data_IF_141537385098
#
_entry.id   IF_141537385098
#
_cell.length_a   1.000
_cell.length_b   1.000
_cell.length_c   1.000
_cell.angle_alpha   90.00
_cell.angle_beta   90.00
_cell.angle_gamma   90.00
#
_symmetry.space_group_name_H-M   'P 1'
#
loop_
_entity.id
_entity.type
_entity.pdbx_description
1 polymer ?
#
# COMPACT_ATOMS: atom_id res chain seq x y z
N UNK A 1 19.63 -21.68 22.46
CA UNK A 1 19.20 -19.92 22.17
C UNK A 1 18.99 -19.18 20.61
N UNK A 2 19.05 -19.40 19.47
CA UNK A 2 18.66 -19.41 18.43
C UNK A 2 17.16 -19.48 18.44
N UNK A 3 16.60 -20.38 18.95
CA UNK A 3 14.55 -20.80 18.77
C UNK A 3 13.96 -20.21 19.88
N UNK A 4 14.74 -19.57 20.77
CA UNK A 4 14.23 -18.70 21.86
C UNK A 4 13.70 -17.02 21.10
N UNK A 5 14.85 -16.63 20.68
CA UNK A 5 15.01 -15.03 19.95
C UNK A 5 13.79 -15.18 19.05
N UNK A 6 13.82 -16.34 18.24
CA UNK A 6 12.77 -16.48 17.40
C UNK A 6 11.20 -16.32 17.99
N UNK A 7 10.98 -16.95 18.96
CA UNK A 7 10.05 -17.03 19.32
C UNK A 7 9.70 -15.72 20.11
N UNK A 8 10.77 -15.01 20.46
CA UNK A 8 10.21 -14.22 21.09
C UNK A 8 10.06 -12.89 19.88
N UNK A 9 10.81 -12.91 19.02
CA UNK A 9 10.17 -12.04 17.45
C UNK A 9 8.64 -12.11 16.93
N UNK A 10 8.30 -13.52 17.07
CA UNK A 10 6.97 -13.77 16.68
C UNK A 10 6.18 -13.47 17.39
N UNK A 11 5.97 -13.53 19.24
CA UNK A 11 5.50 -13.04 20.33
C UNK A 11 5.52 -11.58 20.33
N UNK A 12 6.54 -10.95 19.92
CA UNK A 12 6.09 -9.49 19.50
C UNK A 12 5.67 -9.27 18.05
N UNK A 13 5.69 -9.55 17.31
CA UNK A 13 4.97 -9.64 16.12
C UNK A 13 3.67 -9.99 16.21
N UNK A 14 3.22 -10.87 16.90
CA UNK A 14 1.53 -10.83 17.23
C UNK A 14 1.08 -10.06 18.09
N UNK A 15 1.71 -9.55 19.15
CA UNK A 15 1.30 -8.74 19.96
C UNK A 15 1.37 -7.15 19.46
N UNK A 16 2.07 -7.10 18.42
CA UNK A 16 2.03 -5.55 17.31
C UNK A 16 1.34 -5.54 16.36
N UNK A 17 0.67 -7.13 15.95
CA UNK A 17 0.65 -7.12 14.50
C UNK A 17 -0.63 -5.82 14.45
N UNK A 18 -1.28 -5.43 15.55
CA UNK A 18 -1.99 -3.79 15.58
C UNK A 18 -1.49 -2.87 14.72
N UNK A 19 -0.37 -2.74 15.20
CA UNK A 19 0.72 -1.35 15.50
C UNK A 19 1.66 -1.45 13.62
N UNK A 20 2.19 -2.45 13.63
CA UNK A 20 3.13 -2.84 12.58
C UNK A 20 2.39 -2.57 10.94
N UNK A 21 3.11 -2.27 10.01
CA UNK A 21 2.48 -2.56 8.83
C UNK A 21 2.81 -3.64 8.22
N UNK A 22 1.79 -4.14 7.17
CA UNK A 22 1.28 -5.39 6.61
C UNK A 22 2.77 -5.49 5.91
N UNK A 23 3.23 -6.93 5.32
CA UNK A 23 4.67 -6.97 4.30
C UNK A 23 3.78 -6.62 3.54
N UNK A 24 2.92 -6.49 2.40
CA UNK A 24 2.88 -5.89 1.57
C UNK A 24 2.55 -4.29 1.56
N UNK A 25 1.93 -3.84 2.59
CA UNK A 25 2.20 -2.04 2.77
C UNK A 25 3.58 -1.90 2.72
N UNK A 26 4.61 -2.63 3.54
CA UNK A 26 6.14 -2.53 3.18
C UNK A 26 6.49 -2.48 1.80
N UNK A 27 5.86 -3.61 1.13
CA UNK A 27 6.75 -3.84 -0.19
C UNK A 27 6.18 -2.41 -1.03
N UNK A 28 4.96 -2.32 -0.64
CA UNK A 28 4.29 -1.14 -1.49
C UNK A 28 5.30 0.33 -0.99
N UNK A 29 5.23 0.44 0.00
CA UNK A 29 5.97 1.73 0.54
C UNK A 29 7.49 1.67 0.05
N UNK A 30 8.46 0.52 -0.45
CA UNK A 30 9.60 0.42 -1.06
C UNK A 30 9.73 1.12 -2.28
N UNK A 31 8.59 1.67 -3.11
CA UNK A 31 8.65 2.28 -4.51
C UNK A 31 8.40 3.61 -4.35
N UNK A 32 8.08 4.19 -2.80
CA UNK A 32 7.43 5.74 -2.61
C UNK A 32 8.24 6.25 -3.22
N UNK A 33 9.69 5.97 -3.12
CA UNK A 33 11.01 7.47 -3.11
C UNK A 33 11.02 7.21 -4.46
N UNK A 34 10.92 6.06 -5.41
CA UNK A 34 11.49 6.28 -7.01
C UNK A 34 9.81 7.06 -7.42
N UNK A 35 8.79 6.43 -7.02
CA UNK A 35 7.28 7.69 -7.49
C UNK A 35 7.21 9.17 -6.88
N UNK A 36 7.85 8.98 -6.09
CA UNK A 36 8.21 10.70 -5.43
C UNK A 36 8.76 11.21 -5.68
N UNK A 37 9.75 10.85 -6.76
CA UNK A 37 10.94 11.49 -7.98
C UNK A 37 10.15 11.60 -9.02
N UNK A 38 9.56 10.61 -9.70
CA UNK A 38 8.63 11.07 -11.03
C UNK A 38 7.75 11.81 -10.74
N UNK A 39 6.94 12.07 -9.92
CA UNK A 39 6.38 12.75 -9.46
C UNK A 39 6.73 14.29 -9.31
N UNK A 40 7.35 14.23 -8.56
CA UNK A 40 8.58 15.89 -8.01
C UNK A 40 8.53 16.52 -9.68
N UNK A 41 9.63 15.71 -10.42
CA UNK A 41 10.09 16.00 -12.07
C UNK A 41 9.37 16.17 -12.47
N UNK A 42 7.91 15.72 -12.49
CA UNK A 42 6.61 16.20 -13.54
C UNK A 42 6.24 17.68 -13.36
N UNK A 43 5.75 17.65 -11.72
CA UNK A 43 5.71 18.81 -11.33
C UNK A 43 6.91 20.12 -11.68
N UNK A 44 7.67 19.86 -11.21
CA UNK A 44 8.69 20.98 -11.45
C UNK A 44 9.60 20.99 -12.79
N UNK A 45 9.06 19.98 -13.90
CA UNK A 45 9.15 20.32 -15.36
C UNK A 45 7.94 20.62 -16.30
N UNK A 46 6.93 21.30 -15.00
CA UNK A 46 5.55 21.42 -16.10
C UNK A 46 5.83 22.76 -16.23
N UNK A 47 4.93 23.28 -17.79
CA UNK A 47 5.53 24.44 -18.15
C UNK A 47 4.10 25.90 -17.23
N UNK A 48 3.00 24.71 -16.90
CA UNK A 48 1.82 25.28 -16.52
C UNK A 48 1.57 25.79 -15.00
N UNK A 49 2.35 27.08 -14.76
CA UNK A 49 2.18 28.07 -13.59
C UNK A 49 0.58 27.29 -12.41
N UNK A 50 0.05 27.22 -12.95
CA UNK A 50 -1.36 27.02 -12.41
C UNK A 50 -1.26 25.66 -11.72
N UNK A 51 -0.71 24.90 -13.11
CA UNK A 51 -0.43 23.13 -12.40
C UNK A 51 0.22 23.00 -11.37
N UNK A 52 1.47 23.57 -11.18
CA UNK A 52 2.51 23.66 -9.90
C UNK A 52 1.97 24.59 -8.95
N UNK A 53 1.60 25.68 -8.86
CA UNK A 53 1.01 26.51 -7.70
C UNK A 53 -0.56 25.30 -7.30
N UNK A 54 -0.98 24.72 -7.95
CA UNK A 54 -2.02 23.74 -7.10
C UNK A 54 -1.38 22.48 -6.54
N UNK A 55 -0.32 21.98 -7.39
CA UNK A 55 0.46 20.87 -6.54
C UNK A 55 1.23 21.33 -5.59
N UNK A 56 1.66 22.69 -5.31
CA UNK A 56 2.39 22.77 -4.32
C UNK A 56 1.29 23.35 -2.92
N UNK A 57 0.10 24.10 -3.74
CA UNK A 57 -0.99 23.70 -2.51
C UNK A 57 -1.27 22.43 -1.74
N UNK A 58 -1.55 21.57 -3.03
CA UNK A 58 -1.92 20.54 -2.16
C UNK A 58 -0.58 19.36 -1.32
N UNK A 59 0.56 20.08 -1.65
CA UNK A 59 1.86 19.84 -0.88
C UNK A 59 1.69 20.27 0.35
N UNK A 60 1.24 21.38 0.24
CA UNK A 60 1.56 22.39 1.69
C UNK A 60 3.15 22.84 1.54
N UNK A 61 3.33 23.19 0.29
CA UNK A 61 5.18 23.61 0.35
C UNK A 61 4.18 25.29 -0.40
N UNK A 62 5.86 26.12 0.24
CA UNK A 62 5.92 27.47 0.00
C UNK A 62 6.37 27.57 -1.26
N UNK A 63 5.87 28.38 -2.18
CA UNK A 63 6.36 28.49 -3.31
C UNK A 63 8.15 29.34 -3.60
N UNK A 64 8.65 29.94 -2.31
CA UNK A 64 9.46 31.07 -2.07
C UNK A 64 10.87 30.10 -2.37
N UNK A 65 10.58 28.80 -1.96
CA UNK A 65 12.30 27.72 -2.13
C UNK A 65 12.14 26.58 -1.79
N UNK A 66 11.10 26.47 -3.03
CA UNK A 66 11.32 24.80 -2.91
C UNK A 66 12.62 23.88 -3.28
N UNK A 67 13.36 23.14 -2.55
CA UNK A 67 14.28 22.29 -3.17
C UNK A 67 13.31 21.32 -3.37
N UNK A 68 14.16 20.54 -4.53
CA UNK A 68 13.58 19.46 -5.43
C UNK A 68 13.15 18.52 -4.32
N UNK A 69 14.09 18.51 -3.68
CA UNK A 69 14.38 17.08 -2.15
C UNK A 69 13.15 17.50 -1.30
N UNK A 70 12.43 18.71 -1.13
CA UNK A 70 11.75 19.04 -0.09
C UNK A 70 10.32 18.53 -1.12
N UNK A 71 10.32 18.49 -1.85
CA UNK A 71 8.60 17.77 -2.98
C UNK A 71 8.75 16.55 -2.78
N UNK A 72 9.99 16.08 -2.79
CA UNK A 72 10.34 14.19 -3.44
C UNK A 72 9.86 13.78 -1.54
N UNK A 73 10.31 14.69 -0.98
CA UNK A 73 10.10 14.28 0.48
C UNK A 73 8.59 14.39 0.93
N UNK A 74 7.85 15.57 0.78
CA UNK A 74 6.50 15.62 0.77
C UNK A 74 5.61 14.47 0.07
N UNK A 75 5.96 14.33 -1.17
CA UNK A 75 4.93 13.30 -1.75
C UNK A 75 5.51 11.99 -1.54
N UNK A 76 6.43 11.35 -0.58
CA UNK A 76 6.88 10.12 -0.04
C UNK A 76 5.93 10.12 0.65
N UNK A 77 6.42 11.43 1.88
CA UNK A 77 5.62 11.43 3.09
C UNK A 77 3.95 10.83 2.85
N UNK A 78 3.79 11.40 2.25
CA UNK A 78 1.92 11.91 1.67
C UNK A 78 1.86 9.97 1.33
N UNK A 79 2.46 9.44 0.80
CA UNK A 79 2.51 7.97 0.03
C UNK A 79 2.23 7.35 0.86
N UNK A 80 3.42 7.22 2.21
CA UNK A 80 3.31 5.78 2.89
C UNK A 80 2.41 6.27 3.79
N UNK A 81 1.93 7.71 4.20
CA UNK A 81 1.15 7.65 5.14
C UNK A 81 -0.04 7.29 4.37
N UNK A 82 -0.68 7.37 3.54
CA UNK A 82 -1.73 6.44 2.66
C UNK A 82 -1.94 5.29 2.22
N UNK A 83 -0.54 4.69 2.44
CA UNK A 83 -0.89 3.59 2.36
C UNK A 83 -0.74 2.68 4.08
N UNK A 84 -0.39 3.41 5.08
CA UNK A 84 -0.52 3.08 6.35
C UNK A 84 -1.99 3.15 6.99
N UNK A 85 -2.96 4.64 6.24
CA UNK A 85 -4.18 3.97 6.61
C UNK A 85 -4.80 3.25 5.92
N UNK A 86 -4.79 2.55 4.50
CA UNK A 86 -5.53 2.04 3.75
C UNK A 86 -5.09 0.66 4.10
N UNK A 87 -3.65 0.21 4.99
CA UNK A 87 -3.29 -1.17 5.51
C UNK A 87 -4.09 -1.30 7.14
N UNK A 88 -4.15 -0.47 7.59
CA UNK A 88 -4.77 0.16 8.72
C UNK A 88 -6.44 -0.19 9.18
N UNK A 89 -7.07 0.49 8.09
CA UNK A 89 -8.84 0.19 7.91
C UNK A 89 -8.86 -1.05 7.20
N UNK A 90 -8.32 -2.00 6.13
CA UNK A 90 -8.40 -3.30 5.35
C UNK A 90 -8.00 -4.36 6.89
N UNK A 91 -6.95 -3.97 7.93
CA UNK A 91 -7.02 -4.68 9.32
C UNK A 91 -8.17 -4.72 9.95
N UNK A 92 -8.53 -3.64 10.14
CA UNK A 92 -9.98 -3.56 11.23
C UNK A 92 -11.11 -3.98 10.36
N UNK A 93 -11.25 -3.70 9.10
CA UNK A 93 -13.05 -4.37 8.84
C UNK A 93 -12.28 -6.11 8.57
N UNK A 94 -11.31 -6.40 8.57
CA UNK A 94 -10.65 -8.06 8.61
C UNK A 94 -11.18 -8.41 10.50
N UNK A 95 -10.53 -7.47 10.89
CA UNK A 95 -10.96 -7.83 12.57
C UNK A 95 -12.58 -7.72 13.29
N UNK A 96 -13.40 -7.00 12.45
CA UNK A 96 -14.74 -6.89 12.77
C UNK A 96 -15.29 -8.42 12.82
N UNK A 97 -14.90 -8.98 14.04
CA UNK A 97 -15.51 -10.36 14.38
C UNK A 97 -17.55 -10.38 13.35
N UNK A 98 -17.47 -11.47 12.66
CA UNK A 98 -18.77 -11.04 12.37
C UNK A 98 -20.53 -11.17 13.54
N UNK A 99 -20.54 -9.90 13.15
CA UNK A 99 -21.44 -9.62 14.64
C UNK A 99 -22.54 -10.67 15.00
N UNK A 100 -21.90 -11.08 16.51
CA UNK A 100 -22.88 -11.97 16.93
C UNK A 100 -24.18 -11.78 16.69
N UNK A 101 -24.92 -13.26 15.92
CA UNK A 101 -26.10 -13.09 15.08
C UNK A 101 -26.82 -12.96 16.39
N UNK A 102 -27.45 -11.63 17.09
CA UNK A 102 -28.23 -11.67 18.36
C UNK A 102 -29.49 -12.63 17.97
N UNK A 103 -29.69 -13.33 17.49
CA UNK A 103 -30.44 -14.61 17.55
C UNK A 103 -29.69 -15.83 16.98
N UNK A 104 -29.95 -16.89 18.06
CA UNK A 104 -29.15 -17.73 17.83
C UNK A 104 -30.32 -18.97 16.93
N UNK A 105 -29.76 -20.08 16.48
CA UNK A 105 -30.19 -21.52 15.67
C UNK A 105 -31.02 -21.02 14.34
N UNK A 106 -30.01 -21.95 13.51
CA UNK A 106 -29.53 -23.57 13.38
C UNK A 106 -28.18 -23.14 12.09
N UNK A 107 -27.62 -24.11 11.88
CA UNK A 107 -26.60 -24.32 11.18
C UNK A 107 -27.44 -24.70 9.60
N UNK A 108 -27.69 -23.96 8.50
CA UNK A 108 -27.39 -24.83 7.26
C UNK A 108 -26.03 -24.03 5.94
N UNK A 109 -25.37 -25.07 5.76
CA UNK A 109 -24.62 -25.38 4.75
C UNK A 109 -23.44 -24.20 4.74
N UNK A 110 -22.39 -24.57 4.71
CA UNK A 110 -21.53 -24.46 3.39
C UNK A 110 -21.39 -24.08 2.16
N UNK A 111 -20.72 -22.43 2.04
CA UNK A 111 -20.43 -22.26 0.86
C UNK A 111 -19.31 -22.08 0.92
N UNK A 112 -18.29 -22.82 0.54
CA UNK A 112 -17.51 -22.60 -0.21
C UNK A 112 -17.24 -21.86 -1.59
N UNK A 113 -16.32 -20.60 -1.56
CA UNK A 113 -15.99 -19.43 -1.57
C UNK A 113 -14.54 -20.19 -1.95
N UNK A 114 -14.26 -20.55 -2.96
CA UNK A 114 -13.49 -20.81 -4.10
C UNK A 114 -12.07 -19.98 -4.21
N UNK A 115 -10.87 -20.42 -3.86
CA UNK A 115 -9.43 -19.93 -3.75
C UNK A 115 -9.39 -19.48 -5.41
N UNK A 116 -8.84 -18.07 -5.50
CA UNK A 116 -8.46 -18.04 -7.27
C UNK A 116 -6.82 -18.13 -6.88
N UNK A 117 -6.69 -19.24 -7.49
CA UNK A 117 -5.03 -19.95 -7.40
C UNK A 117 -4.73 -19.12 -8.53
N UNK A 118 -3.31 -18.26 -8.15
CA UNK A 118 -2.33 -18.35 -9.12
C UNK A 118 -2.28 -19.34 -10.29
N UNK A 119 -2.48 -19.40 -11.83
CA UNK A 119 -2.01 -19.94 -12.38
C UNK A 119 -1.31 -18.93 -13.40
N UNK A 120 0.08 -19.49 -13.09
CA UNK A 120 1.51 -19.37 -13.63
C UNK A 120 1.19 -20.10 -14.88
N UNK A 121 1.48 -19.41 -16.32
CA UNK A 121 0.92 -20.27 -17.75
C UNK A 121 1.99 -19.21 -18.48
N UNK A 122 3.04 -19.59 -18.66
CA UNK A 122 3.93 -19.56 -20.02
C UNK A 122 3.89 -18.98 -20.94
N UNK A 123 5.24 -18.85 -21.42
CA UNK A 123 5.47 -17.87 -22.81
C UNK A 123 5.36 -18.69 -23.99
N UNK A 124 4.29 -18.09 -25.30
CA UNK A 124 4.49 -19.01 -25.68
C UNK A 124 4.63 -17.91 -27.38
N UNK A 125 5.76 -17.56 -27.72
CA UNK A 125 5.91 -16.76 -28.87
C UNK A 125 5.40 -17.64 -30.49
N UNK A 126 4.76 -16.78 -30.95
CA UNK A 126 4.19 -17.41 -32.43
C UNK A 126 4.49 -15.78 -33.25
N UNK A 127 5.63 -15.83 -34.08
CA UNK A 127 6.14 -15.39 -34.98
C UNK A 127 5.07 -14.85 -35.99
N UNK A 128 4.79 -13.86 -36.71
CA UNK A 128 4.96 -12.76 -38.10
C UNK A 128 3.95 -13.83 -38.97
N UNK A 129 2.97 -13.89 -39.36
CA UNK A 129 2.49 -13.67 -40.81
C UNK A 129 1.87 -12.51 -40.72
N UNK A 130 1.87 -11.90 -41.70
CA UNK A 130 0.75 -10.89 -42.66
C UNK A 130 0.05 -11.13 -43.13
N UNK A 131 -1.30 -10.69 -43.00
CA UNK A 131 -2.24 -10.16 -44.41
C UNK A 131 -3.03 -8.66 -44.41
#
# INVERSE_FOLDING_TARGET
>A
MKKSIALALDDLKEKYSGILPSAHALKIQSYAPDLAKSIAGLILSADDSIFQHECFSILRLQLGNIEQDSVENRIKDKIISAIDMNDSKARQLRCREPAAFLFGDDPIQEHEYMLDECEEGEEEDYTLMDF
#
